data_IF_707693574542
#
_entry.id   IF_707693574542
#
_cell.length_a   1.000
_cell.length_b   1.000
_cell.length_c   1.000
_cell.angle_alpha   90.00
_cell.angle_beta   90.00
_cell.angle_gamma   90.00
#
_symmetry.space_group_name_H-M   'P 1'
#
loop_
_entity.id
_entity.type
_entity.pdbx_description
1 polymer ?
#
# COMPACT_ATOMS: atom_id res chain seq x y z
N UNK A 1 -7.36 6.85 -2.59
CA UNK A 1 -8.17 7.50 -1.58
C UNK A 1 -8.76 6.58 -0.75
N UNK A 2 -8.84 7.32 0.61
CA UNK A 2 -8.82 6.79 2.11
C UNK A 2 -10.92 6.74 1.88
N UNK A 3 -11.65 5.82 1.75
CA UNK A 3 -13.05 5.49 2.31
C UNK A 3 -13.92 5.18 3.40
N UNK A 4 -12.70 4.86 4.20
CA UNK A 4 -13.24 3.71 5.48
C UNK A 4 -12.25 4.28 6.71
N UNK A 5 -12.02 4.46 7.28
CA UNK A 5 -11.67 4.89 9.08
C UNK A 5 -12.36 4.63 10.03
N UNK A 6 -11.96 3.77 10.99
CA UNK A 6 -12.37 3.28 12.25
C UNK A 6 -11.62 3.18 13.43
N UNK A 7 -11.44 3.95 14.68
CA UNK A 7 -11.17 3.47 16.02
C UNK A 7 -11.29 2.37 16.92
N UNK A 8 -12.54 2.09 16.37
CA UNK A 8 -13.52 0.56 16.69
C UNK A 8 -13.45 0.17 15.64
N UNK A 9 -12.77 -1.33 15.90
CA UNK A 9 -12.79 -2.11 14.72
C UNK A 9 -14.15 -3.03 14.71
N UNK A 10 -14.25 -2.80 13.43
CA UNK A 10 -15.68 -3.68 13.19
C UNK A 10 -15.66 -4.25 11.91
N UNK A 11 -15.79 -5.65 11.86
CA UNK A 11 -15.40 -6.22 10.57
C UNK A 11 -16.40 -6.66 9.92
N UNK A 12 -17.69 -6.47 10.39
CA UNK A 12 -18.96 -6.56 9.70
C UNK A 12 -18.97 -5.40 8.93
N UNK A 13 -18.55 -3.87 9.11
CA UNK A 13 -18.74 -3.00 8.41
C UNK A 13 -17.60 -3.07 7.29
N UNK A 14 -16.56 -3.90 7.10
CA UNK A 14 -15.61 -4.16 6.26
C UNK A 14 -16.28 -5.41 5.33
N UNK A 15 -17.07 -6.06 5.98
CA UNK A 15 -17.85 -6.54 4.68
C UNK A 15 -19.35 -6.14 4.23
N UNK A 16 -19.43 -5.22 4.92
CA UNK A 16 -20.68 -4.37 3.73
C UNK A 16 -20.09 -3.46 3.20
N UNK A 17 -18.62 -2.78 3.40
CA UNK A 17 -18.38 -1.93 2.52
C UNK A 17 -17.79 -2.89 1.34
N UNK A 18 -17.53 -4.19 1.33
CA UNK A 18 -16.58 -5.14 0.44
C UNK A 18 -18.06 -5.48 -0.46
N UNK A 19 -19.25 -5.41 -0.20
CA UNK A 19 -20.80 -5.65 -0.70
C UNK A 19 -21.11 -4.29 -1.92
N UNK A 20 -20.30 -3.32 -1.26
CA UNK A 20 -20.40 -1.52 -1.98
C UNK A 20 -19.58 -1.86 -2.44
N UNK A 21 -18.70 -2.15 -2.60
CA UNK A 21 -17.40 -1.99 -3.36
C UNK A 21 -17.41 -3.19 -4.96
N UNK A 22 -17.77 -4.31 -4.69
CA UNK A 22 -18.03 -5.60 -5.65
C UNK A 22 -19.38 -4.74 -6.38
N UNK A 23 -20.32 -4.41 -5.39
CA UNK A 23 -21.33 -3.78 -5.97
C UNK A 23 -21.12 -3.09 -7.47
N UNK A 24 -20.47 -1.89 -7.46
CA UNK A 24 -19.62 -0.31 -8.10
C UNK A 24 -18.71 -1.21 -9.06
N UNK A 25 -17.91 -2.09 -8.94
CA UNK A 25 -16.72 -2.71 -9.61
C UNK A 25 -17.06 -4.10 -10.00
N UNK A 26 -17.35 -4.71 -11.02
CA UNK A 26 -17.54 -5.78 -11.55
C UNK A 26 -16.36 -6.54 -12.18
N UNK A 27 -15.97 -7.60 -12.25
CA UNK A 27 -14.39 -8.24 -12.54
C UNK A 27 -13.31 -8.62 -11.59
N UNK A 28 -12.06 -8.03 -11.98
CA UNK A 28 -11.25 -8.55 -10.70
C UNK A 28 -10.66 -7.29 -10.28
N UNK A 29 -10.55 -7.16 -8.71
CA UNK A 29 -10.51 -6.09 -7.74
C UNK A 29 -9.05 -6.35 -7.06
N UNK A 30 -7.98 -5.58 -7.32
CA UNK A 30 -6.87 -5.75 -6.30
C UNK A 30 -6.98 -6.09 -4.81
N UNK A 31 -6.52 -7.06 -4.26
CA UNK A 31 -6.85 -6.48 -2.82
C UNK A 31 -5.50 -6.91 -1.77
N UNK A 32 -5.31 -5.72 -1.23
CA UNK A 32 -4.00 -6.35 -0.58
C UNK A 32 -4.09 -5.56 1.04
N UNK A 33 -2.55 -5.63 1.88
CA UNK A 33 -2.68 -4.90 3.57
C UNK A 33 -1.46 -4.65 3.54
N UNK A 34 -1.47 -3.78 4.73
CA UNK A 34 -0.13 -3.68 5.44
C UNK A 34 0.00 -5.10 6.62
N UNK A 35 1.12 -4.80 7.05
CA UNK A 35 1.40 -5.75 7.87
C UNK A 35 0.42 -6.36 9.36
N UNK A 36 -0.21 -5.40 9.92
CA UNK A 36 -1.10 -5.64 11.11
C UNK A 36 -1.88 -6.79 11.36
N UNK A 37 -2.16 -7.86 12.33
CA UNK A 37 -3.43 -8.62 12.33
C UNK A 37 -4.59 -8.24 12.26
N UNK A 38 -4.70 -6.76 12.37
CA UNK A 38 -6.67 -6.50 12.35
C UNK A 38 -6.86 -5.92 11.04
N UNK A 39 -5.77 -5.70 10.23
CA UNK A 39 -6.04 -5.60 8.70
C UNK A 39 -5.95 -6.77 7.56
N UNK A 40 -5.08 -7.86 8.42
CA UNK A 40 -5.78 -9.27 7.98
C UNK A 40 -7.08 -9.45 8.34
N UNK A 41 -7.57 -9.37 9.63
CA UNK A 41 -8.89 -9.86 9.55
C UNK A 41 -9.87 -8.79 9.11
N UNK A 42 -9.68 -7.80 8.40
CA UNK A 42 -10.09 -6.56 8.47
C UNK A 42 -10.80 -6.93 6.65
N UNK A 43 -9.58 -7.17 6.38
CA UNK A 43 -9.20 -7.21 4.54
C UNK A 43 -10.52 -9.01 4.43
N UNK A 44 -9.87 -10.18 5.22
CA UNK A 44 -10.88 -11.24 5.14
C UNK A 44 -12.33 -10.70 4.79
N UNK A 45 -13.22 -10.47 5.71
CA UNK A 45 -14.34 -9.88 5.85
C UNK A 45 -14.38 -8.62 4.90
N UNK A 46 -13.86 -8.21 4.78
CA UNK A 46 -14.12 -6.66 3.16
C UNK A 46 -13.94 -7.78 1.90
N UNK A 47 -12.87 -8.96 1.42
CA UNK A 47 -13.01 -9.68 0.25
C UNK A 47 -14.23 -10.92 0.46
N UNK A 48 -14.80 -11.26 1.38
CA UNK A 48 -16.23 -11.99 1.73
C UNK A 48 -17.24 -10.96 1.28
N UNK A 49 -17.14 -9.45 1.37
CA UNK A 49 -18.07 -8.86 1.32
C UNK A 49 -17.81 -8.98 -0.50
N UNK A 50 -16.75 -8.44 -1.46
CA UNK A 50 -16.75 -8.42 -3.14
C UNK A 50 -17.19 -9.51 -3.18
N UNK A 51 -16.63 -10.87 -3.27
CA UNK A 51 -17.26 -11.59 -3.71
C UNK A 51 -18.17 -12.78 -3.98
N UNK A 52 -19.05 -12.03 -2.45
CA UNK A 52 -20.76 -11.96 -2.61
C UNK A 52 -21.66 -11.40 -4.00
N UNK A 53 -20.90 -10.60 -4.04
CA UNK A 53 -21.33 -9.46 -5.48
C UNK A 53 -21.20 -10.22 -6.93
N UNK A 54 -20.65 -11.63 -7.00
CA UNK A 54 -19.84 -12.15 -8.17
C UNK A 54 -18.58 -11.19 -8.63
N UNK A 55 -18.53 -10.15 -7.80
CA UNK A 55 -16.74 -9.44 -8.33
C UNK A 55 -16.27 -10.91 -8.03
N UNK A 56 -14.60 -10.75 -8.48
CA UNK A 56 -13.52 -11.64 -8.38
C UNK A 56 -12.50 -10.69 -7.22
N UNK A 57 -11.68 -11.48 -6.65
CA UNK A 57 -10.25 -10.32 -6.11
C UNK A 57 -9.19 -11.28 -6.46
N UNK A 58 -8.36 -10.48 -6.98
CA UNK A 58 -6.76 -10.39 -6.65
C UNK A 58 -6.19 -10.31 -5.06
N UNK A 59 -6.09 -11.43 -4.45
CA UNK A 59 -5.01 -11.18 -3.14
C UNK A 59 -3.66 -11.06 -3.20
N UNK A 60 -3.01 -10.05 -3.41
CA UNK A 60 -1.72 -10.07 -3.38
C UNK A 60 -0.80 -10.04 -1.70
N UNK A 61 -1.98 -10.17 -0.71
CA UNK A 61 -1.70 -10.88 0.71
C UNK A 61 -0.96 -9.42 1.24
N UNK A 62 0.14 -8.86 1.50
CA UNK A 62 0.96 -8.22 2.15
C UNK A 62 2.05 -7.40 0.98
N UNK A 63 1.74 -5.64 1.23
CA UNK A 63 2.71 -5.33 0.13
C UNK A 63 2.79 -3.58 0.28
N UNK A 64 3.65 -2.66 0.23
CA UNK A 64 3.61 -1.38 0.25
C UNK A 64 2.49 -1.17 -0.39
N UNK A 65 1.66 0.29 0.06
CA UNK A 65 0.60 0.29 -0.66
C UNK A 65 0.69 1.28 -2.23
N UNK A 66 2.11 2.01 -1.86
CA UNK A 66 3.09 2.46 -2.78
C UNK A 66 3.00 1.56 -3.79
N UNK A 67 3.46 0.13 -3.95
CA UNK A 67 3.99 -0.47 -4.51
C UNK A 67 2.68 -0.93 -5.12
N UNK A 68 1.53 -1.29 -4.09
CA UNK A 68 0.13 -1.93 -5.15
C UNK A 68 -0.80 -1.01 -5.83
N UNK A 69 -0.65 -0.02 -5.74
CA UNK A 69 -0.81 1.30 -6.09
C UNK A 69 -0.35 1.07 -7.84
N UNK A 70 0.70 0.94 -7.84
CA UNK A 70 2.02 1.28 -9.36
C UNK A 70 1.67 -0.51 -9.79
N UNK A 71 1.63 -1.17 -8.83
CA UNK A 71 1.18 -2.53 -9.75
C UNK A 71 -0.44 -2.87 -10.31
N UNK A 72 -1.59 -2.14 -9.53
CA UNK A 72 -2.72 -1.95 -9.47
C UNK A 72 -2.97 -1.49 -11.27
N UNK A 73 -2.85 -0.33 -11.10
CA UNK A 73 -2.62 0.77 -12.48
C UNK A 73 -1.90 0.25 -13.61
N UNK A 74 -0.35 -0.01 -13.83
CA UNK A 74 0.00 -1.34 -14.75
C UNK A 74 -0.94 -1.84 -15.27
N UNK A 75 -1.97 -2.61 -14.45
CA UNK A 75 -2.48 -3.77 -15.30
C UNK A 75 -4.10 -3.23 -15.63
N UNK A 76 -4.43 -2.15 -15.12
CA UNK A 76 -5.73 -1.27 -15.43
C UNK A 76 -6.54 -2.21 -14.84
N UNK A 77 -6.37 -2.18 -13.70
CA UNK A 77 -7.14 -3.30 -12.60
C UNK A 77 -7.48 -2.16 -10.93
N UNK A 78 -8.40 -1.51 -10.90
CA UNK A 78 -8.59 -1.23 -9.41
C UNK A 78 -8.53 -1.61 -7.89
N UNK A 79 -8.42 -1.25 -7.49
CA UNK A 79 -7.63 -1.98 -6.10
C UNK A 79 -8.16 -1.20 -5.11
N UNK A 80 -8.48 -2.22 -3.70
CA UNK A 80 -8.66 -1.85 -2.03
C UNK A 80 -7.62 -2.06 -1.17
N UNK A 81 -7.31 -1.84 -0.34
CA UNK A 81 -6.09 -1.67 0.67
C UNK A 81 -6.38 -1.34 1.98
N UNK A 82 -6.61 -2.55 3.07
CA UNK A 82 -7.09 -2.39 4.29
C UNK A 82 -5.26 -1.93 5.43
N UNK A 83 -5.25 -1.09 5.86
CA UNK A 83 -4.40 -1.33 6.56
C UNK A 83 -4.44 -0.06 8.05
N UNK A 84 -3.92 -0.54 8.85
CA UNK A 84 -4.09 0.11 10.41
C UNK A 84 -3.10 1.52 10.39
N UNK A 85 -3.00 3.02 11.13
CA UNK A 85 -2.58 3.55 11.07
C UNK A 85 -3.81 4.99 11.97
N UNK A 86 -3.61 4.71 13.82
CA UNK A 86 -4.27 4.84 14.51
C UNK A 86 -6.33 4.77 14.39
N UNK A 87 -6.07 3.48 14.19
CA UNK A 87 -7.54 3.27 13.68
C UNK A 87 -7.06 1.78 11.98
N UNK A 88 -8.20 1.14 11.96
CA UNK A 88 -8.26 0.45 10.79
C UNK A 88 -8.97 1.57 9.49
N UNK A 89 -8.22 1.54 8.42
CA UNK A 89 -8.49 2.27 7.21
C UNK A 89 -8.23 1.34 5.87
N UNK A 90 -9.31 2.00 4.71
CA UNK A 90 -9.28 1.33 3.66
C UNK A 90 -9.05 2.34 2.67
N UNK A 91 -8.20 2.23 1.99
CA UNK A 91 -7.67 2.89 0.54
C UNK A 91 -8.59 2.14 -0.41
N UNK A 92 -8.79 2.73 -1.84
CA UNK A 92 -9.16 2.19 -3.20
C UNK A 92 -8.26 3.34 -4.08
N UNK A 93 -8.53 2.82 -4.95
CA UNK A 93 -7.70 3.27 -6.37
C UNK A 93 -8.79 2.74 -7.68
N UNK A 94 -9.12 3.54 -8.71
CA UNK A 94 -10.06 2.66 -9.80
C UNK A 94 -11.63 2.84 -9.91
N UNK A 95 -11.64 3.78 -8.18
CA UNK A 95 -13.48 3.88 -8.46
C UNK A 95 -14.07 4.87 -8.27
N UNK A 96 -14.91 5.26 -8.18
CA UNK A 96 -15.78 6.43 -7.77
C UNK A 96 -16.39 6.16 -6.62
N UNK A 97 -15.82 7.18 -5.51
CA UNK A 97 -16.09 6.66 -3.99
C UNK A 97 -17.22 7.54 -3.44
N UNK A 98 -17.79 7.61 -4.42
CA UNK A 98 -18.81 8.52 -3.85
C UNK A 98 -20.53 8.14 -4.30
N UNK A 99 -20.52 6.93 -5.37
CA UNK A 99 -20.92 5.56 -5.88
C UNK A 99 -20.71 4.30 -5.13
N UNK A 100 -19.80 4.29 -4.30
CA UNK A 100 -19.36 3.36 -2.81
C UNK A 100 -20.40 3.50 -1.95
N UNK A 101 -19.98 5.04 -1.72
CA UNK A 101 -20.86 5.35 -0.68
C UNK A 101 -22.19 4.96 -0.23
N UNK A 102 -22.94 6.09 -1.39
CA UNK A 102 -24.25 5.91 -2.20
C UNK A 102 -24.56 4.13 -1.89
N UNK A 103 -24.32 3.39 -2.30
CA UNK A 103 -24.44 1.93 -2.39
C UNK A 103 -24.34 1.36 -0.61
N UNK A 104 -23.18 1.98 -0.43
CA UNK A 104 -22.96 1.93 1.14
C UNK A 104 -24.30 1.99 2.08
N UNK A 105 -24.50 3.19 1.85
CA UNK A 105 -25.88 3.99 2.09
C UNK A 105 -26.66 3.36 2.01
N UNK A 106 -27.54 3.26 0.84
CA UNK A 106 -28.94 2.44 0.68
C UNK A 106 -28.79 1.31 0.30
N UNK A 107 -27.61 0.36 1.04
CA UNK A 107 -27.46 -0.99 1.23
C UNK A 107 -28.57 -1.93 -0.22
N UNK A 108 -28.06 -1.18 -1.42
CA UNK A 108 -28.72 -1.97 -2.37
C UNK A 108 -27.35 -2.37 -3.38
N UNK A 109 -27.39 -3.32 -2.77
CA UNK A 109 -25.91 -4.28 -3.24
C UNK A 109 -26.51 -5.03 -4.26
N UNK A 110 -25.16 -5.70 -4.98
CA UNK A 110 -25.83 -7.33 -5.65
C UNK A 110 -25.69 -8.05 -5.05
N UNK A 111 -26.69 -8.90 -5.39
CA UNK A 111 -26.58 -10.25 -4.88
C UNK A 111 -26.09 -11.42 -5.70
N UNK A 112 -24.75 -11.87 -5.67
CA UNK A 112 -24.53 -13.12 -6.79
C UNK A 112 -25.49 -14.27 -6.48
N UNK A 113 -26.00 -15.06 -7.76
CA UNK A 113 -26.56 -16.56 -7.59
C UNK A 113 -25.49 -17.30 -6.94
N UNK A 114 -25.14 -17.97 -6.49
CA UNK A 114 -24.74 -19.48 -6.10
C UNK A 114 -23.61 -19.98 -6.50
N UNK A 115 -24.29 -19.96 -8.30
CA UNK A 115 -23.13 -20.12 -9.30
C UNK A 115 -22.31 -18.83 -9.56
N UNK A 116 -22.60 -17.90 -9.47
CA UNK A 116 -22.14 -16.78 -9.95
C UNK A 116 -21.22 -16.51 -8.85
N UNK A 117 -21.00 -16.85 -7.63
CA UNK A 117 -20.25 -16.26 -6.43
C UNK A 117 -18.83 -15.80 -7.29
N UNK A 118 -17.99 -14.67 -6.41
CA UNK A 118 -16.65 -14.59 -7.09
C UNK A 118 -15.81 -15.67 -6.61
N UNK A 119 -14.35 -15.31 -7.23
CA UNK A 119 -13.43 -16.26 -7.27
C UNK A 119 -12.47 -15.43 -6.65
N UNK A 120 -12.05 -15.50 -5.34
CA UNK A 120 -10.78 -15.09 -4.66
C UNK A 120 -9.64 -15.87 -5.30
N UNK A 121 -8.53 -15.04 -5.71
CA UNK A 121 -7.20 -15.73 -6.52
C UNK A 121 -6.19 -15.45 -5.95
N UNK A 122 -5.46 -16.30 -5.01
CA UNK A 122 -4.24 -15.36 -4.44
C UNK A 122 -3.10 -15.36 -5.19
N UNK A 123 -2.53 -14.10 -5.26
CA UNK A 123 -1.19 -13.53 -6.01
C UNK A 123 -0.36 -13.45 -5.21
N UNK A 124 0.80 -13.77 -4.32
CA UNK A 124 1.72 -13.29 -3.61
C UNK A 124 2.52 -13.15 -4.00
N UNK A 125 3.00 -13.02 -5.09
CA UNK A 125 4.08 -12.84 -6.24
C UNK A 125 4.11 -10.92 -6.95
N UNK A 126 2.91 -10.47 -6.32
CA UNK A 126 2.63 -9.20 -6.81
C UNK A 126 3.98 -8.20 -6.41
N UNK A 127 4.66 -8.25 -5.02
CA UNK A 127 5.83 -7.13 -4.76
C UNK A 127 6.92 -7.81 -5.63
N UNK A 128 7.45 -9.33 -5.89
CA UNK A 128 8.40 -9.26 -6.88
C UNK A 128 8.42 -9.53 -8.49
N UNK A 129 7.03 -9.35 -8.89
CA UNK A 129 6.87 -9.03 -10.29
C UNK A 129 7.20 -7.81 -10.49
N UNK A 130 6.75 -6.86 -9.49
CA UNK A 130 7.02 -5.37 -9.18
C UNK A 130 8.16 -4.92 -9.30
N UNK A 131 9.12 -5.68 -7.94
CA UNK A 131 10.49 -5.30 -8.35
C UNK A 131 11.42 -5.61 -9.43
N UNK A 132 10.67 -6.69 -10.03
CA UNK A 132 11.47 -6.86 -11.19
C UNK A 132 11.00 -6.40 -12.66
N UNK A 133 9.91 -5.03 -12.63
CA UNK A 133 9.68 -4.35 -13.56
C UNK A 133 10.58 -3.36 -12.97
N UNK A 134 10.83 -2.80 -12.15
CA UNK A 134 11.70 -1.55 -11.74
C UNK A 134 13.11 -1.85 -12.25
N UNK A 135 13.81 -3.47 -11.25
CA UNK A 135 14.94 -3.71 -11.47
C UNK A 135 15.16 -3.79 -13.46
N UNK A 136 14.41 -4.27 -14.22
CA UNK A 136 14.50 -4.27 -15.99
C UNK A 136 14.47 -2.70 -16.24
N UNK A 137 13.66 -1.98 -16.05
CA UNK A 137 13.80 -0.42 -16.30
C UNK A 137 14.82 0.29 -16.25
N UNK A 138 14.94 0.25 -14.30
CA UNK A 138 16.23 1.15 -14.12
C UNK A 138 17.45 0.62 -13.69
N UNK A 139 18.55 0.83 -14.45
CA UNK A 139 19.96 0.31 -14.50
C UNK A 139 20.61 1.84 -14.07
N UNK A 140 20.77 2.04 -12.83
CA UNK A 140 21.81 2.97 -12.29
C UNK A 140 22.30 2.61 -10.93
N UNK A 141 23.29 3.33 -10.34
CA UNK A 141 23.98 3.37 -8.93
C UNK A 141 24.16 4.47 -8.26
N UNK A 142 23.80 4.62 -6.73
CA UNK A 142 23.43 5.03 -6.02
C UNK A 142 24.83 5.25 -5.45
N UNK A 143 25.64 6.44 -4.70
CA UNK A 143 26.68 6.06 -3.83
C UNK A 143 26.58 6.56 -2.66
N UNK A 144 27.07 6.07 -1.66
CA UNK A 144 26.65 6.62 -0.03
C UNK A 144 25.64 6.16 0.68
N UNK A 145 24.95 6.40 1.52
CA UNK A 145 23.92 5.97 2.48
C UNK A 145 22.53 6.55 2.47
N UNK A 146 21.51 5.90 3.01
CA UNK A 146 19.88 6.33 2.96
C UNK A 146 19.61 6.00 4.09
N UNK A 147 19.03 7.02 5.27
CA UNK A 147 18.42 6.53 6.17
C UNK A 147 16.91 6.40 5.80
N UNK A 148 15.99 5.24 5.99
CA UNK A 148 14.71 4.71 5.31
C UNK A 148 13.85 4.91 6.85
N UNK A 149 12.87 5.58 6.48
CA UNK A 149 11.96 5.74 7.52
C UNK A 149 10.87 4.94 7.02
N UNK A 150 10.50 3.25 7.64
CA UNK A 150 9.50 2.76 7.13
C UNK A 150 7.80 2.63 7.83
N UNK A 151 7.68 3.69 8.74
CA UNK A 151 6.96 4.13 9.72
C UNK A 151 5.80 2.81 10.52
N UNK A 152 6.53 1.32 10.64
CA UNK A 152 6.12 0.52 10.82
C UNK A 152 5.02 -0.06 9.81
N UNK A 153 5.00 -0.07 8.40
CA UNK A 153 4.87 -0.37 6.93
C UNK A 153 5.68 -1.62 6.40
N UNK A 154 4.52 -2.12 5.33
CA UNK A 154 5.59 -2.94 5.01
C UNK A 154 6.43 -2.63 4.14
N UNK A 155 6.40 -1.18 3.93
CA UNK A 155 8.26 -0.53 2.60
C UNK A 155 9.63 -1.24 3.14
N UNK A 156 9.63 -1.40 4.65
CA UNK A 156 10.76 -2.51 4.78
C UNK A 156 10.73 -4.03 3.81
N UNK A 157 10.06 -4.67 3.45
CA UNK A 157 9.84 -5.40 2.10
C UNK A 157 10.64 -4.80 0.90
N UNK A 158 10.81 -3.72 1.10
CA UNK A 158 11.55 -3.14 -0.53
C UNK A 158 12.96 -3.56 -0.53
N UNK A 159 13.68 -3.51 1.32
CA UNK A 159 15.15 -3.84 1.71
C UNK A 159 14.99 -5.36 1.87
N UNK A 160 16.12 -6.12 1.26
CA UNK A 160 17.18 -5.51 0.65
C UNK A 160 17.40 -5.39 -0.56
N UNK A 161 16.28 -5.62 -1.26
CA UNK A 161 16.48 -5.86 -2.64
C UNK A 161 16.68 -4.39 -3.76
N UNK A 162 16.16 -3.16 -2.76
CA UNK A 162 16.39 -1.79 -3.77
C UNK A 162 17.84 -1.43 -3.55
N UNK A 163 18.67 -1.41 -1.96
CA UNK A 163 19.27 -0.99 -1.89
C UNK A 163 20.89 -2.53 -2.47
N UNK A 164 20.60 -2.77 -2.93
CA UNK A 164 21.60 -3.92 -3.95
C UNK A 164 21.58 -4.14 -4.55
N UNK A 165 20.36 -3.68 -5.42
CA UNK A 165 20.44 -3.30 -7.10
C UNK A 165 20.62 -2.14 -7.42
N UNK A 166 20.49 -0.85 -6.22
CA UNK A 166 21.32 0.65 -7.11
C UNK A 166 22.48 0.90 -6.15
N UNK A 167 23.07 0.11 -5.25
CA UNK A 167 24.29 -0.37 -4.59
C UNK A 167 24.38 0.87 -3.66
N UNK A 168 23.54 1.42 -2.88
CA UNK A 168 23.48 1.92 -1.91
C UNK A 168 23.40 1.40 -0.37
N UNK A 169 24.40 2.27 0.78
CA UNK A 169 23.53 1.62 1.94
C UNK A 169 22.54 2.08 2.82
N UNK A 170 21.84 1.00 3.61
CA UNK A 170 20.69 1.88 3.98
C UNK A 170 20.55 1.36 5.88
N UNK A 171 20.05 2.44 6.25
CA UNK A 171 19.66 2.27 7.49
C UNK A 171 18.36 2.14 7.99
N UNK A 172 17.42 0.97 8.36
CA UNK A 172 16.29 1.26 8.55
C UNK A 172 15.82 2.18 9.79
N UNK A 173 14.58 2.64 10.07
CA UNK A 173 14.19 3.13 10.76
C UNK A 173 12.56 3.00 11.18
N UNK A 174 12.30 2.50 12.33
CA UNK A 174 10.38 2.22 12.37
C UNK A 174 10.22 0.73 11.86
N UNK A 175 11.20 -0.13 11.01
CA UNK A 175 11.09 -1.05 9.96
C UNK A 175 10.14 -2.73 11.31
N UNK A 176 9.57 -2.38 12.53
CA UNK A 176 8.70 -3.53 12.64
C UNK A 176 7.61 -3.18 12.50
N UNK A 177 7.16 -4.03 11.13
CA UNK A 177 6.03 -3.67 10.05
C UNK A 177 4.73 -4.37 10.63
N UNK A 178 4.58 -5.02 11.46
CA UNK A 178 3.42 -5.58 12.58
C UNK A 178 3.57 -5.03 13.81
N UNK A 179 4.09 -4.20 14.34
CA UNK A 179 3.79 -2.71 15.75
C UNK A 179 2.95 -2.04 15.56
N UNK A 180 2.37 -2.58 16.35
CA UNK A 180 0.69 -1.16 16.84
C UNK A 180 1.70 -0.47 17.60
N UNK A 181 2.59 -0.07 18.23
CA UNK A 181 3.65 1.28 18.57
C UNK A 181 3.51 2.12 17.53
N UNK A 182 3.10 3.69 18.48
CA UNK A 182 3.61 4.56 17.21
C UNK A 182 4.84 4.51 16.56
N UNK A 183 5.42 4.95 15.16
CA UNK A 183 6.42 4.80 14.93
C UNK A 183 7.07 6.66 15.58
N UNK A 184 8.24 6.21 15.54
CA UNK A 184 8.94 7.35 16.29
C UNK A 184 8.58 8.40 15.31
N UNK A 185 8.14 9.45 15.99
CA UNK A 185 7.72 10.81 15.25
C UNK A 185 9.49 11.18 13.96
N UNK A 186 8.32 12.35 12.81
CA UNK A 186 8.93 12.74 11.93
C UNK A 186 10.63 13.71 12.40
N UNK A 187 9.94 14.23 13.30
CA UNK A 187 11.61 15.01 14.08
C UNK A 187 12.38 13.86 14.54
N UNK A 188 12.47 13.09 14.99
CA UNK A 188 13.05 12.01 15.18
C UNK A 188 13.66 11.32 13.85
N UNK A 189 13.06 11.17 13.22
CA UNK A 189 13.91 11.13 11.45
C UNK A 189 14.62 12.02 11.19
N UNK A 190 14.12 13.30 10.99
CA UNK A 190 14.69 14.87 10.47
C UNK A 190 16.19 14.75 11.47
N UNK A 191 15.96 14.38 12.42
CA UNK A 191 17.33 14.88 13.62
C UNK A 191 18.42 13.89 13.01
N UNK A 192 17.68 12.80 12.85
CA UNK A 192 18.69 11.49 12.66
C UNK A 192 19.34 11.66 11.14
N UNK A 193 19.08 11.88 10.52
CA UNK A 193 19.16 12.29 8.73
C UNK A 193 20.13 13.16 9.03
N UNK A 194 19.92 14.55 9.69
CA UNK A 194 20.98 15.70 9.61
C UNK A 194 21.74 15.49 11.00
N UNK A 195 22.18 14.34 11.33
CA UNK A 195 23.37 14.09 12.33
C UNK A 195 23.90 12.91 11.59
N UNK A 196 23.18 11.77 11.13
CA UNK A 196 24.42 11.22 10.24
C UNK A 196 24.88 11.35 9.10
N UNK A 197 25.56 10.38 8.53
CA UNK A 197 26.20 10.50 7.65
C UNK A 197 25.93 10.24 6.06
N UNK A 198 24.51 10.54 5.83
CA UNK A 198 23.66 9.95 4.94
C UNK A 198 23.20 11.33 3.61
N UNK A 199 23.26 10.26 2.55
CA UNK A 199 23.77 10.67 0.88
C UNK A 199 22.19 11.25 0.80
N UNK A 200 21.04 10.79 1.61
CA UNK A 200 19.45 11.45 1.02
C UNK A 200 18.77 10.07 2.39
N UNK A 201 17.28 10.95 2.41
CA UNK A 201 16.18 10.07 3.06
C UNK A 201 15.15 9.75 2.85
N UNK A 202 14.58 8.74 2.83
CA UNK A 202 13.65 8.34 2.37
C UNK A 202 12.59 7.99 4.01
N UNK A 203 10.68 8.32 3.32
CA UNK A 203 9.96 8.14 4.54
C UNK A 203 8.94 7.47 3.94
N UNK A 204 8.45 6.09 4.01
CA UNK A 204 7.20 5.86 3.55
C UNK A 204 6.41 5.59 4.11
N UNK A 205 5.07 6.42 3.69
CA UNK A 205 3.63 6.71 4.63
C UNK A 205 2.58 5.83 4.53
N UNK A 206 1.71 5.43 5.49
CA UNK A 206 1.19 4.61 5.61
C UNK A 206 0.22 4.57 4.12
N UNK A 207 0.21 5.96 3.82
CA UNK A 207 -1.17 6.26 3.03
C UNK A 207 -0.84 5.82 1.24
N UNK A 208 0.85 5.27 1.28
CA UNK A 208 1.20 4.89 0.15
C UNK A 208 1.85 6.19 -0.35
N UNK A 209 2.22 7.13 0.29
CA UNK A 209 3.45 8.56 -0.16
C UNK A 209 5.08 8.04 0.23
N UNK A 210 5.72 8.44 -0.60
CA UNK A 210 6.97 8.48 -0.22
C UNK A 210 7.74 9.96 -0.18
N UNK A 211 8.12 10.23 1.75
CA UNK A 211 8.68 11.59 1.40
C UNK A 211 10.03 11.02 1.08
N UNK A 212 10.94 11.76 -0.13
CA UNK A 212 12.32 12.25 0.07
C UNK A 212 12.63 13.18 0.18
N UNK A 213 14.01 12.97 1.28
CA UNK A 213 15.26 14.44 1.59
C UNK A 213 16.16 14.34 1.35
N UNK A 214 16.71 15.24 0.71
CA UNK A 214 18.25 15.84 0.45
C UNK A 214 18.72 16.87 0.38
N UNK A 215 19.37 17.66 1.80
CA UNK A 215 19.86 18.52 2.16
C UNK A 215 18.73 19.41 2.36
N UNK A 216 18.24 20.50 2.29
CA UNK A 216 16.85 21.58 2.34
C UNK A 216 15.84 20.94 1.85
N UNK A 217 16.04 20.07 0.97
CA UNK A 217 14.61 19.26 -0.48
C UNK A 217 14.06 18.30 0.61
N UNK A 218 12.70 18.57 0.12
CA UNK A 218 11.53 17.41 0.80
C UNK A 218 10.80 17.41 -0.37
N UNK A 219 10.34 15.98 -1.07
CA UNK A 219 9.37 15.90 -1.84
C UNK A 219 8.56 14.61 -2.06
N UNK A 220 7.52 14.75 -1.96
CA UNK A 220 6.54 13.68 -1.97
C UNK A 220 6.11 13.24 -3.34
N UNK A 221 6.43 11.45 -3.10
CA UNK A 221 5.84 10.51 -4.37
C UNK A 221 4.34 9.61 -4.55
N UNK A 222 3.87 9.67 -4.71
CA UNK A 222 2.67 8.92 -4.79
C UNK A 222 2.88 7.25 -5.66
N UNK A 223 4.26 7.23 -6.05
CA UNK A 223 4.28 6.09 -7.01
C UNK A 223 5.65 5.90 -6.78
N UNK A 224 6.27 4.84 -6.97
CA UNK A 224 7.73 4.14 -6.77
C UNK A 224 8.15 5.23 -8.68
N UNK A 225 7.81 4.45 -9.47
CA UNK A 225 8.50 5.07 -10.85
C UNK A 225 9.07 6.44 -10.86
N UNK A 226 8.02 7.35 -10.13
CA UNK A 226 7.89 8.77 -10.30
C UNK A 226 9.43 9.05 -9.33
N UNK A 227 9.09 8.31 -8.56
CA UNK A 227 10.35 8.70 -7.15
C UNK A 227 11.63 8.00 -7.62
N UNK A 228 12.06 6.88 -8.64
CA UNK A 228 13.36 6.41 -9.32
C UNK A 228 13.25 7.26 -10.49
N UNK A 229 12.53 7.87 -11.29
CA UNK A 229 12.79 9.01 -12.25
C UNK A 229 13.74 10.13 -11.58
N UNK A 230 13.02 10.45 -10.31
CA UNK A 230 13.78 11.57 -10.00
C UNK A 230 15.19 11.34 -8.89
N UNK A 231 15.12 10.33 -8.53
CA UNK A 231 16.57 9.85 -7.70
C UNK A 231 17.16 9.52 -8.63
N UNK A 232 16.91 8.90 -9.98
CA UNK A 232 17.97 9.21 -11.28
C UNK A 232 18.65 10.31 -11.58
N UNK A 233 17.57 11.61 -11.50
CA UNK A 233 18.34 12.91 -11.61
C UNK A 233 19.06 13.26 -11.39
N UNK A 234 19.36 12.95 -9.66
CA UNK A 234 19.45 13.94 -8.47
C UNK A 234 20.48 13.15 -7.68
N UNK A 235 20.91 11.57 -7.91
CA UNK A 235 21.63 11.01 -7.09
C UNK A 235 22.61 10.28 -7.86
#
# INVERSE_FOLDING_TARGET
MEIYRSEEFNPEELALLGRAIGTVGQGTIVVGRDGRAISRYGKRALVVGIVSTGAATMDVRLIPLIALKDFAHKRGLPLVYVYYHNGVRVEISGFDPDEIKAILESKKFIEAHPNDIGATVYYPNALDDFLQDIFRHYNFKIEGSALVDCMNTPAVLFFPRLNEHFGFEVELLNDMMTSYLPPKPKEVYLQKLKKGDYTFGLRFKPNGYVEFHKGEEEKEFGSMWKLLDYMKKTL
#
